data_IF_025174829796
#
_entry.id   IF_025174829796
#
_cell.length_a   1.000
_cell.length_b   1.000
_cell.length_c   1.000
_cell.angle_alpha   90.00
_cell.angle_beta   90.00
_cell.angle_gamma   90.00
#
_symmetry.space_group_name_H-M   'P 1'
#
loop_
_entity.id
_entity.type
_entity.pdbx_description
1 polymer ?
#
# COMPACT_ATOMS: atom_id res chain seq x y z
N UNK A 1 -12.80 0.31 -16.73
CA UNK A 1 -11.76 0.35 -16.07
C UNK A 1 -11.56 0.95 -14.30
N UNK A 2 -12.87 0.88 -13.67
CA UNK A 2 -13.12 1.10 -12.41
C UNK A 2 -12.36 -0.09 -11.51
N UNK A 3 -12.25 -1.15 -12.01
CA UNK A 3 -11.23 -2.16 -10.92
C UNK A 3 -9.67 -1.62 -10.93
N UNK A 4 -9.64 -0.88 -12.07
CA UNK A 4 -7.89 -0.31 -12.00
C UNK A 4 -7.97 0.80 -11.13
N UNK A 5 -8.90 2.09 -11.27
CA UNK A 5 -9.69 2.83 -10.25
C UNK A 5 -9.61 2.53 -8.40
N UNK A 6 -10.49 1.66 -8.21
CA UNK A 6 -10.10 1.01 -7.33
C UNK A 6 -8.76 -0.05 -6.67
N UNK A 7 -7.83 -0.61 -7.76
CA UNK A 7 -6.87 -1.13 -6.85
C UNK A 7 -5.74 0.59 -7.06
N UNK A 8 -6.10 1.50 -7.80
CA UNK A 8 -5.00 2.66 -7.25
C UNK A 8 -5.42 3.32 -6.17
N UNK A 9 -6.43 3.42 -5.58
CA UNK A 9 -6.67 3.75 -4.00
C UNK A 9 -6.62 3.00 -3.30
N UNK A 10 -6.62 1.64 -3.35
CA UNK A 10 -6.42 0.55 -2.25
C UNK A 10 -4.79 0.70 -2.02
N UNK A 11 -4.01 0.16 -3.39
CA UNK A 11 -2.89 0.78 -3.36
C UNK A 11 -1.87 1.97 -2.81
N UNK A 12 -2.55 3.36 -3.02
CA UNK A 12 -2.07 4.29 -2.12
C UNK A 12 -2.61 4.00 -0.55
N UNK A 13 -3.40 3.87 -0.52
CA UNK A 13 -3.80 3.71 1.14
C UNK A 13 -3.20 2.55 1.99
N UNK A 14 -2.66 1.52 0.92
CA UNK A 14 -1.37 0.18 1.40
C UNK A 14 -0.21 1.19 1.47
N UNK A 15 -0.05 1.94 0.59
CA UNK A 15 1.48 2.75 0.84
C UNK A 15 1.87 3.71 1.90
N UNK A 16 0.56 4.38 2.26
CA UNK A 16 -0.08 5.26 3.21
C UNK A 16 0.55 4.15 4.56
N UNK A 17 -0.22 3.49 4.84
CA UNK A 17 0.01 2.31 5.94
C UNK A 17 1.23 1.81 5.92
N UNK A 18 2.17 1.12 5.10
CA UNK A 18 3.33 0.93 4.91
C UNK A 18 4.04 2.59 5.38
N UNK A 19 4.46 3.28 5.07
CA UNK A 19 4.83 4.55 5.82
C UNK A 19 4.69 4.89 7.14
N UNK A 20 3.29 4.64 7.80
CA UNK A 20 3.21 4.67 9.15
C UNK A 20 3.85 3.32 9.69
N UNK A 21 3.47 2.30 9.05
CA UNK A 21 4.35 1.00 9.44
C UNK A 21 5.75 1.21 10.06
N UNK A 22 6.87 1.68 9.39
CA UNK A 22 7.85 2.20 9.12
C UNK A 22 8.08 2.66 10.01
N UNK A 23 7.17 4.25 10.60
CA UNK A 23 7.71 4.93 11.57
C UNK A 23 7.40 4.38 12.97
N UNK A 24 6.26 3.39 13.01
CA UNK A 24 5.92 2.74 14.10
C UNK A 24 6.72 1.66 14.22
N UNK A 25 7.82 0.70 13.56
CA UNK A 25 8.69 -0.29 13.51
C UNK A 25 9.79 0.60 14.48
N UNK A 26 10.01 1.50 13.76
CA UNK A 26 11.36 2.42 14.28
C UNK A 26 11.42 2.90 15.13
N UNK A 27 9.85 3.38 16.03
CA UNK A 27 9.60 3.88 17.49
C UNK A 27 9.57 2.95 18.29
N UNK A 28 9.96 1.51 17.70
CA UNK A 28 10.04 0.44 19.00
C UNK A 28 7.92 -0.21 19.31
N UNK A 29 7.09 0.39 18.65
CA UNK A 29 6.26 0.21 19.18
C UNK A 29 5.39 -0.93 18.60
N UNK A 30 5.71 -1.93 19.17
CA UNK A 30 5.13 -3.51 18.75
C UNK A 30 3.72 -3.81 18.82
N UNK A 31 2.98 -2.66 19.17
CA UNK A 31 1.41 -3.10 19.70
C UNK A 31 0.93 -2.62 18.31
N UNK A 32 1.58 -1.09 17.81
CA UNK A 32 0.93 -0.48 16.87
C UNK A 32 1.54 -0.94 16.05
N UNK A 33 2.32 -1.93 15.48
CA UNK A 33 3.11 -2.29 13.54
C UNK A 33 1.68 -3.63 13.95
N UNK A 34 1.53 -4.49 14.69
CA UNK A 34 0.90 -5.29 14.28
C UNK A 34 -0.25 -4.58 14.04
N UNK A 35 -1.46 -3.72 14.93
CA UNK A 35 -2.52 -3.48 14.34
C UNK A 35 -2.29 -3.06 12.79
N UNK A 36 -1.06 -1.67 12.28
CA UNK A 36 -0.80 -2.17 11.27
C UNK A 36 -0.96 -2.62 10.23
N UNK A 37 -0.14 -3.30 9.98
CA UNK A 37 -0.13 -4.96 9.63
C UNK A 37 -1.72 -5.54 9.48
N UNK A 38 -1.99 -6.08 10.46
CA UNK A 38 -3.38 -6.29 10.32
C UNK A 38 -4.61 -5.62 9.49
N UNK A 39 -4.33 -4.09 9.90
CA UNK A 39 -5.20 -3.41 8.98
C UNK A 39 -4.92 -3.31 7.76
N UNK A 40 -4.07 -3.40 7.25
CA UNK A 40 -2.96 -3.29 5.52
C UNK A 40 -3.79 -4.90 5.28
N UNK A 41 -3.53 -6.03 5.68
CA UNK A 41 -4.12 -6.85 5.15
C UNK A 41 -5.49 -7.01 5.27
N UNK A 42 -6.69 -6.47 5.91
CA UNK A 42 -8.03 -6.60 5.52
C UNK A 42 -8.57 -5.38 4.94
N UNK A 43 -7.72 -4.09 4.86
CA UNK A 43 -7.78 -3.30 3.52
C UNK A 43 -7.54 -3.76 2.15
N UNK A 44 -6.53 -4.86 1.92
CA UNK A 44 -5.69 -5.48 0.82
C UNK A 44 -7.28 -6.48 0.44
N UNK A 45 -7.83 -7.29 1.73
CA UNK A 45 -8.53 -8.65 1.47
C UNK A 45 -9.79 -7.74 0.52
N UNK A 46 -10.09 -6.61 1.71
CA UNK A 46 -11.53 -5.55 1.36
C UNK A 46 -12.12 -5.59 -0.04
N UNK A 47 -10.43 -5.04 -0.40
CA UNK A 47 -10.66 -4.34 -2.26
C UNK A 47 -10.69 -5.22 -2.71
N UNK A 48 -10.04 -6.24 -2.83
CA UNK A 48 -9.78 -7.79 -3.76
C UNK A 48 -11.22 -8.15 -3.93
N UNK A 49 -11.84 -8.70 -2.43
CA UNK A 49 -13.21 -9.32 -2.45
C UNK A 49 -14.36 -8.36 -3.16
N UNK A 50 -14.30 -6.91 -2.54
CA UNK A 50 -14.94 -6.05 -3.03
C UNK A 50 -15.32 -5.86 -5.01
N UNK A 51 -14.00 -6.02 -5.58
CA UNK A 51 -13.80 -6.05 -7.09
C UNK A 51 -14.22 -7.34 -7.63
N UNK A 52 -13.99 -8.98 -6.53
CA UNK A 52 -13.96 -9.78 -6.87
C UNK A 52 -15.28 -10.05 -6.84
N UNK A 53 -16.35 -10.14 -6.12
CA UNK A 53 -17.91 -9.79 -6.08
C UNK A 53 -18.59 -9.24 -7.55
N UNK A 54 -18.29 -8.35 -7.21
CA UNK A 54 -18.87 -7.02 -8.63
C UNK A 54 -18.36 -6.43 -9.86
N UNK A 55 -17.05 -7.08 -9.77
CA UNK A 55 -16.00 -6.69 -11.21
C UNK A 55 -14.88 -7.85 -11.17
N UNK A 56 -15.53 -9.17 -11.09
CA UNK A 56 -14.30 -10.11 -11.40
C UNK A 56 -13.60 -10.45 -13.04
N UNK A 57 -14.04 -9.85 -14.16
CA UNK A 57 -13.38 -9.50 -15.59
C UNK A 57 -12.80 -8.47 -15.08
N UNK A 58 -12.63 -7.59 -13.75
CA UNK A 58 -11.74 -6.25 -14.03
C UNK A 58 -10.54 -6.75 -12.67
N UNK A 59 -10.38 -7.46 -12.11
CA UNK A 59 -9.60 -8.59 -11.05
C UNK A 59 -8.26 -8.06 -11.35
N UNK A 60 -7.71 -8.35 -12.77
CA UNK A 60 -6.62 -8.58 -13.09
C UNK A 60 -6.46 -7.51 -13.21
N UNK A 61 -7.05 -6.13 -14.08
CA UNK A 61 -6.80 -4.63 -13.58
C UNK A 61 -6.92 -4.17 -12.46
N UNK A 62 -7.75 -4.41 -11.71
CA UNK A 62 -7.32 -3.98 -9.62
C UNK A 62 -6.40 -4.33 -9.39
N UNK A 63 -5.47 -5.68 -9.69
CA UNK A 63 -4.22 -6.23 -9.26
C UNK A 63 -3.05 -5.28 -10.10
N UNK A 64 -3.19 -5.11 -11.26
CA UNK A 64 -2.16 -4.06 -11.70
C UNK A 64 -2.19 -3.01 -10.78
N UNK A 65 -3.69 -2.40 -11.31
CA UNK A 65 -3.59 -0.97 -10.31
C UNK A 65 -2.55 -0.56 -9.15
N UNK A 66 -3.18 -1.82 -8.24
CA UNK A 66 -2.65 -1.62 -7.10
C UNK A 66 -1.28 -2.06 -7.05
N UNK A 67 -0.66 -2.78 -7.51
CA UNK A 67 1.24 -3.29 -7.76
C UNK A 67 1.47 -1.88 -8.40
N UNK A 68 0.89 -1.35 -9.66
CA UNK A 68 1.20 -0.60 -10.32
C UNK A 68 1.53 1.16 -8.97
N UNK A 69 0.91 0.89 -8.28
CA UNK A 69 1.06 2.12 -6.89
C UNK A 69 2.04 2.05 -6.15
N UNK A 70 1.86 0.74 -5.74
CA UNK A 70 3.10 0.36 -4.48
C UNK A 70 4.44 0.38 -5.00
N UNK A 71 4.65 -0.34 -6.47
CA UNK A 71 6.14 0.04 -7.19
C UNK A 71 6.34 1.41 -6.92
N UNK A 72 5.52 2.27 -7.72
CA UNK A 72 5.77 3.46 -8.20
C UNK A 72 6.31 4.43 -6.72
N UNK A 73 5.38 3.94 -5.79
CA UNK A 73 4.96 4.97 -4.53
C UNK A 73 6.18 4.61 -4.00
N UNK A 74 6.85 3.19 -3.74
CA UNK A 74 8.17 3.04 -3.02
C UNK A 74 9.10 3.22 -4.07
N UNK A 75 9.73 3.84 -5.44
CA UNK A 75 10.16 4.45 -5.99
C UNK A 75 10.30 6.17 -5.47
N UNK A 76 9.26 6.05 -5.23
CA UNK A 76 9.01 7.89 -5.21
C UNK A 76 9.41 7.95 -3.90
N UNK A 77 9.01 7.33 -2.98
CA UNK A 77 9.88 7.13 -1.24
C UNK A 77 10.80 7.10 -0.99
N UNK A 78 11.56 6.41 -1.88
CA UNK A 78 12.69 5.84 -1.50
C UNK A 78 13.69 6.86 -1.96
N UNK A 79 13.43 7.70 -3.36
CA UNK A 79 14.01 9.11 -4.06
C UNK A 79 14.12 10.10 -3.26
N UNK A 80 12.89 10.24 -2.23
CA UNK A 80 12.74 11.50 -1.32
C UNK A 80 12.98 11.29 -0.32
N UNK A 81 13.31 9.80 0.32
CA UNK A 81 14.10 9.87 1.58
C UNK A 81 15.50 9.92 1.10
N UNK A 82 16.24 9.58 -0.10
CA UNK A 82 17.83 9.87 -0.32
C UNK A 82 18.20 11.37 -0.68
N UNK A 83 17.23 12.19 -1.48
CA UNK A 83 17.35 13.54 -1.55
C UNK A 83 16.92 14.26 0.05
N UNK A 84 16.41 13.92 1.20
CA UNK A 84 15.83 14.82 1.83
C UNK A 84 16.96 14.08 3.03
N UNK A 85 18.07 13.34 2.65
CA UNK A 85 19.27 13.21 3.31
C UNK A 85 19.30 11.76 4.61
N UNK A 86 18.95 10.84 3.77
CA UNK A 86 19.26 9.35 4.79
C UNK A 86 20.94 8.56 4.06
N UNK A 87 21.05 9.69 2.96
CA UNK A 87 22.57 9.28 2.83
C UNK A 87 23.71 9.43 3.42
N UNK A 88 23.49 9.27 4.92
CA UNK A 88 24.62 9.30 5.94
C UNK A 88 24.84 7.71 5.93
N UNK A 89 26.50 7.66 5.44
CA UNK A 89 27.25 6.70 5.53
C UNK A 89 27.09 5.27 6.63
#
# INVERSE_FOLDING_TARGET
MIGFLIGLLCGAGELFLLTRLIKAVSAGNSLQTLALVFGKIVLFAAAMVAVALLFQRQLLWCGVGASSVLVIGAVIINVIQQKNGKGER
#
